data_IF_543441319473
#
_entry.id   IF_543441319473
#
_cell.length_a   1.000
_cell.length_b   1.000
_cell.length_c   1.000
_cell.angle_alpha   90.00
_cell.angle_beta   90.00
_cell.angle_gamma   90.00
#
_symmetry.space_group_name_H-M   'P 1'
#
loop_
_entity.id
_entity.type
_entity.pdbx_description
1 polymer ?
#
# COMPACT_ATOMS: atom_id res chain seq x y z
N UNK A 1 -13.57 -8.66 16.89
CA UNK A 1 -12.57 -9.40 17.67
C UNK A 1 -12.50 -10.67 17.57
N UNK A 2 -10.86 -11.31 17.08
CA UNK A 2 -10.70 -12.68 16.27
C UNK A 2 -11.26 -13.71 17.30
N UNK A 3 -11.86 -14.58 16.80
CA UNK A 3 -12.55 -15.91 17.69
C UNK A 3 -11.56 -16.79 18.35
N UNK A 4 -10.48 -16.31 17.90
CA UNK A 4 -9.05 -17.50 18.29
C UNK A 4 -8.61 -16.99 19.43
N UNK A 5 -8.70 -15.55 19.91
CA UNK A 5 -8.20 -14.60 21.13
C UNK A 5 -9.08 -14.88 22.57
N UNK A 6 -9.77 -16.05 22.40
CA UNK A 6 -10.80 -16.07 23.24
C UNK A 6 -9.90 -16.49 24.60
N UNK A 7 -10.13 -16.27 25.63
CA UNK A 7 -9.75 -17.03 27.32
C UNK A 7 -11.11 -18.06 27.55
N UNK A 8 -10.70 -18.81 28.36
CA UNK A 8 -11.59 -19.65 28.52
C UNK A 8 -12.81 -19.06 29.27
N UNK A 9 -14.28 -19.87 28.82
CA UNK A 9 -15.21 -19.47 30.03
C UNK A 9 -15.23 -19.30 31.72
N UNK A 10 -15.65 -18.30 31.96
CA UNK A 10 -15.40 -18.14 33.17
C UNK A 10 -17.29 -18.02 33.32
N UNK A 11 -17.69 -19.31 33.92
CA UNK A 11 -18.95 -19.76 34.17
C UNK A 11 -20.10 -18.38 34.56
N UNK A 12 -19.38 -17.77 35.03
CA UNK A 12 -20.48 -16.58 36.51
C UNK A 12 -21.04 -15.13 35.05
N UNK A 13 -20.40 -15.36 33.78
CA UNK A 13 -20.40 -14.31 33.20
C UNK A 13 -20.24 -14.84 31.55
N UNK A 14 -21.61 -14.19 31.01
CA UNK A 14 -22.42 -14.79 29.86
C UNK A 14 -21.15 -13.76 28.51
N UNK A 15 -19.95 -13.37 29.32
CA UNK A 15 -19.63 -12.83 27.99
C UNK A 15 -17.81 -13.51 28.22
N UNK A 16 -17.27 -13.34 26.45
CA UNK A 16 -16.08 -13.89 26.13
C UNK A 16 -14.73 -12.88 26.59
N UNK A 17 -14.10 -13.67 27.46
CA UNK A 17 -12.80 -13.11 28.16
C UNK A 17 -11.64 -12.76 26.70
N UNK A 18 -11.26 -11.45 26.41
CA UNK A 18 -10.15 -11.44 25.93
C UNK A 18 -9.02 -11.20 26.47
N UNK A 19 -8.12 -11.73 26.73
CA UNK A 19 -6.70 -11.41 27.63
C UNK A 19 -5.37 -10.77 26.53
N UNK A 20 -5.73 -11.02 25.21
CA UNK A 20 -4.47 -10.56 24.31
C UNK A 20 -4.66 -8.91 23.85
N UNK A 21 -5.95 -8.69 23.92
CA UNK A 21 -5.99 -7.40 23.12
C UNK A 21 -6.45 -6.75 24.57
N UNK A 22 -5.91 -5.88 25.25
CA UNK A 22 -6.48 -4.80 26.56
C UNK A 22 -6.63 -5.41 27.71
N UNK A 23 -6.07 -6.74 27.64
CA UNK A 23 -6.01 -7.34 28.86
C UNK A 23 -7.19 -7.58 29.85
N UNK A 24 -7.93 -8.15 29.50
CA UNK A 24 -9.35 -8.00 29.82
C UNK A 24 -10.37 -6.85 30.17
N UNK A 25 -10.21 -6.27 29.33
CA UNK A 25 -10.46 -4.50 29.71
C UNK A 25 -10.14 -3.49 31.00
N UNK A 26 -8.61 -4.37 31.25
CA UNK A 26 -7.40 -3.94 32.09
C UNK A 26 -6.65 -2.49 31.65
N UNK A 27 -7.04 -2.15 30.39
CA UNK A 27 -6.10 -1.20 28.89
C UNK A 27 -7.81 -0.58 28.85
N UNK A 28 -7.78 0.70 28.99
CA UNK A 28 -8.85 1.23 27.50
C UNK A 28 -7.42 2.31 26.76
N UNK A 29 -8.21 1.46 25.46
CA UNK A 29 -7.64 2.22 24.20
C UNK A 29 -8.24 3.63 24.12
N UNK A 30 -7.73 4.37 23.87
CA UNK A 30 -8.31 6.28 23.04
C UNK A 30 -9.38 5.19 22.18
N UNK A 31 -9.91 6.17 21.97
CA UNK A 31 -10.97 6.20 20.45
C UNK A 31 -9.91 6.43 19.48
N UNK A 32 -9.82 5.57 18.42
CA UNK A 32 -9.12 6.36 17.32
C UNK A 32 -9.70 7.52 16.87
N UNK A 33 -8.72 8.34 15.88
CA UNK A 33 -9.40 9.10 14.49
C UNK A 33 -10.03 8.91 13.53
N UNK A 34 -11.30 9.80 13.69
CA UNK A 34 -11.87 9.24 12.45
C UNK A 34 -11.13 9.50 11.31
N UNK A 35 -11.33 8.77 10.33
CA UNK A 35 -10.36 8.23 8.64
C UNK A 35 -10.92 9.93 8.15
N UNK A 36 -10.13 10.54 7.77
CA UNK A 36 -10.24 11.67 6.76
C UNK A 36 -11.32 11.21 5.95
N UNK A 37 -12.38 12.12 5.41
CA UNK A 37 -13.37 11.88 4.55
C UNK A 37 -12.67 11.18 2.80
N UNK A 38 -11.89 11.87 2.34
CA UNK A 38 -11.50 11.25 1.44
C UNK A 38 -11.14 9.97 1.49
N UNK A 39 -10.00 9.98 2.90
CA UNK A 39 -9.81 7.97 2.43
C UNK A 39 -10.69 7.31 2.99
N UNK A 40 -11.87 7.87 3.87
CA UNK A 40 -13.31 6.66 4.01
C UNK A 40 -14.13 6.64 2.79
N UNK A 41 -14.09 7.58 1.81
CA UNK A 41 -14.78 7.24 0.92
C UNK A 41 -13.68 6.32 -0.11
N UNK A 42 -12.92 6.24 -0.18
CA UNK A 42 -12.09 5.30 -0.71
C UNK A 42 -12.13 4.05 -0.65
N UNK A 43 -11.94 3.83 1.13
CA UNK A 43 -11.85 2.99 1.48
C UNK A 43 -13.15 1.88 2.00
N UNK A 44 -14.45 2.71 0.97
CA UNK A 44 -15.57 1.70 1.68
C UNK A 44 -16.15 0.98 0.64
N UNK A 45 -15.85 0.90 -0.12
CA UNK A 45 -16.35 0.51 -1.42
C UNK A 45 -17.61 0.06 -1.89
N UNK A 46 -18.46 1.64 -2.18
CA UNK A 46 -19.67 1.68 -2.02
C UNK A 46 -19.90 2.25 -3.45
N UNK A 47 -18.95 2.52 -4.07
CA UNK A 47 -18.98 2.96 -5.38
C UNK A 47 -17.56 2.95 -6.44
N UNK A 48 -18.00 3.20 -7.53
CA UNK A 48 -16.66 2.36 -8.53
C UNK A 48 -15.17 2.83 -8.55
N UNK A 49 -15.48 3.92 -7.72
CA UNK A 49 -14.05 4.56 -7.79
C UNK A 49 -13.15 3.84 -6.27
N UNK A 50 -13.93 3.45 -5.24
CA UNK A 50 -13.42 3.07 -3.84
C UNK A 50 -13.41 1.40 -4.36
N UNK A 51 -13.96 0.97 -5.00
CA UNK A 51 -13.63 -0.62 -5.62
C UNK A 51 -12.24 -0.77 -6.53
N UNK A 52 -12.35 0.55 -6.93
CA UNK A 52 -10.89 0.34 -8.27
C UNK A 52 -9.74 0.31 -7.27
N UNK A 53 -9.90 1.50 -6.20
CA UNK A 53 -8.98 1.53 -5.57
C UNK A 53 -8.47 0.74 -4.39
N UNK A 54 -9.79 -0.04 -3.75
CA UNK A 54 -9.32 -1.47 -3.00
C UNK A 54 -8.79 -2.51 -3.64
N UNK A 55 -8.83 -3.11 -4.67
CA UNK A 55 -8.41 -3.84 -6.04
C UNK A 55 -7.22 -3.35 -6.06
N UNK A 56 -6.93 -1.84 -6.48
CA UNK A 56 -5.35 -1.56 -7.02
C UNK A 56 -4.79 -0.72 -6.26
N UNK A 57 -5.02 -1.39 -4.58
CA UNK A 57 -4.63 0.08 -3.27
C UNK A 57 -3.16 0.00 -3.39
N UNK A 58 -2.04 -1.18 -3.80
CA UNK A 58 -0.57 -1.31 -4.07
C UNK A 58 -0.09 -0.54 -4.97
N UNK A 59 -1.02 -0.44 -6.00
CA UNK A 59 -0.25 -0.02 -7.55
C UNK A 59 -0.30 1.68 -6.95
N UNK A 60 -1.55 2.22 -6.02
CA UNK A 60 -1.42 3.33 -6.33
C UNK A 60 -0.67 3.82 -4.87
N UNK A 61 -0.31 2.77 -3.91
CA UNK A 61 0.65 3.30 -2.86
C UNK A 61 1.90 3.71 -3.80
N UNK A 62 1.97 2.82 -4.85
CA UNK A 62 3.50 2.00 -5.41
C UNK A 62 3.49 3.71 -6.08
N UNK A 63 2.81 4.49 -6.73
CA UNK A 63 2.77 5.45 -7.42
C UNK A 63 3.49 6.55 -6.94
N UNK A 64 3.93 6.59 -5.33
CA UNK A 64 4.18 7.44 -4.26
C UNK A 64 5.61 6.83 -3.77
N UNK A 65 6.06 5.55 -4.18
CA UNK A 65 7.01 4.68 -3.84
C UNK A 65 8.62 5.54 -3.92
N UNK A 66 9.05 6.32 -3.42
CA UNK A 66 10.39 6.52 -3.41
C UNK A 66 11.71 5.54 -3.92
N UNK A 67 11.67 4.62 -3.49
CA UNK A 67 12.57 3.11 -3.93
C UNK A 67 11.59 1.76 -4.48
N UNK A 68 12.10 1.70 -5.88
CA UNK A 68 11.22 0.32 -6.58
C UNK A 68 12.54 -0.54 -6.12
N UNK A 69 12.59 -1.70 -6.27
CA UNK A 69 13.63 -2.64 -6.31
C UNK A 69 13.51 -3.51 -7.61
N UNK A 70 14.99 -3.42 -8.36
CA UNK A 70 15.10 -3.83 -10.17
C UNK A 70 16.10 -4.81 -9.90
N UNK A 71 15.87 -6.01 -10.86
CA UNK A 71 16.69 -6.83 -11.16
C UNK A 71 15.90 -7.96 -11.82
N UNK A 72 16.99 -9.20 -11.75
CA UNK A 72 16.30 -10.29 -12.91
C UNK A 72 15.36 -11.01 -11.98
N UNK A 73 13.90 -11.29 -11.85
CA UNK A 73 13.16 -11.41 -10.93
C UNK A 73 13.10 -13.50 -11.61
N UNK A 74 12.98 -13.93 -11.01
CA UNK A 74 13.24 -15.61 -10.79
C UNK A 74 11.48 -16.25 -10.02
N UNK A 75 10.61 -15.84 -11.17
CA UNK A 75 8.99 -16.04 -10.86
C UNK A 75 8.85 -17.41 -10.35
N UNK A 76 9.57 -18.54 -10.38
CA UNK A 76 9.34 -20.18 -10.24
C UNK A 76 8.84 -19.82 -9.11
N UNK A 77 9.47 -18.98 -7.91
CA UNK A 77 8.56 -18.97 -6.37
C UNK A 77 7.09 -18.48 -6.15
N UNK A 78 6.87 -18.16 -7.34
CA UNK A 78 5.37 -17.52 -6.60
C UNK A 78 4.38 -18.20 -7.15
N UNK A 79 3.60 -19.31 -6.31
CA UNK A 79 2.63 -19.63 -6.59
C UNK A 79 0.99 -20.10 -6.54
N UNK A 80 1.15 -18.61 -6.56
CA UNK A 80 -0.20 -17.53 -6.07
C UNK A 80 -0.85 -18.05 -4.55
N UNK A 81 -1.83 -17.93 -4.65
CA UNK A 81 -2.92 -17.76 -3.07
C UNK A 81 -2.06 -17.32 -1.88
N UNK A 82 -1.05 -16.37 -2.36
CA UNK A 82 -0.75 -15.20 -1.09
C UNK A 82 0.16 -14.33 -1.65
N UNK A 83 0.80 -13.16 -0.85
CA UNK A 83 1.31 -11.73 -1.27
C UNK A 83 2.80 -11.99 -2.09
N UNK A 84 2.76 -11.49 -3.59
CA UNK A 84 3.64 -11.46 -4.32
C UNK A 84 5.07 -11.72 -3.36
N UNK A 85 6.45 -12.85 -3.73
CA UNK A 85 7.33 -12.97 -3.15
C UNK A 85 7.86 -13.19 -4.55
N UNK A 86 9.67 -13.03 -4.21
CA UNK A 86 10.57 -13.28 -5.06
C UNK A 86 11.98 -13.33 -4.35
N UNK A 87 12.52 -13.71 -4.61
CA UNK A 87 14.18 -14.33 -4.12
C UNK A 87 14.83 -13.19 -4.91
N UNK A 88 16.20 -12.37 -4.22
CA UNK A 88 17.29 -12.14 -4.48
C UNK A 88 18.74 -12.89 -4.48
N UNK A 89 19.41 -12.85 -5.40
CA UNK A 89 20.85 -13.40 -4.90
C UNK A 89 21.76 -12.50 -4.98
N UNK A 90 22.38 -12.42 -4.44
CA UNK A 90 23.72 -11.53 -3.85
C UNK A 90 23.31 -10.67 -3.34
N UNK A 91 24.24 -9.00 -3.76
CA UNK A 91 23.60 -8.12 -2.50
C UNK A 91 22.99 -7.14 -3.36
N UNK A 92 22.51 -6.36 -2.55
CA UNK A 92 21.22 -5.31 -2.96
C UNK A 92 22.46 -3.94 -3.16
N UNK A 93 22.46 -3.60 -4.15
CA UNK A 93 23.16 -1.71 -4.38
C UNK A 93 21.74 -1.18 -4.31
N UNK A 94 21.89 0.06 -3.82
CA UNK A 94 21.26 1.22 -3.93
C UNK A 94 21.57 1.88 -5.17
N UNK A 95 20.94 2.21 -6.13
CA UNK A 95 21.23 3.05 -7.32
C UNK A 95 20.64 4.28 -7.25
N UNK A 96 21.30 5.24 -6.86
CA UNK A 96 20.99 6.93 -6.85
C UNK A 96 20.93 7.38 -8.19
N UNK A 97 20.05 7.90 -9.03
CA UNK A 97 20.17 8.97 -10.58
C UNK A 97 21.26 9.57 -9.84
N UNK A 98 21.36 10.55 -10.90
CA UNK A 98 21.63 12.22 -10.71
C UNK A 98 20.59 12.88 -10.09
N UNK A 99 21.06 14.31 -9.30
CA UNK A 99 20.25 15.27 -8.88
C UNK A 99 19.00 15.69 -9.84
N UNK A 100 20.01 16.00 -11.20
CA UNK A 100 18.60 16.54 -12.02
C UNK A 100 18.79 15.51 -13.55
N UNK A 101 18.11 15.67 -14.12
CA UNK A 101 17.73 14.98 -15.40
C UNK A 101 18.71 15.52 -16.37
N UNK A 102 19.60 14.61 -16.99
CA UNK A 102 20.35 15.32 -18.46
C UNK A 102 19.54 15.83 -19.49
N UNK A 103 20.01 16.54 -20.26
CA UNK A 103 19.68 17.63 -21.15
C UNK A 103 18.95 16.58 -21.68
N UNK A 104 17.57 16.96 -22.34
CA UNK A 104 16.83 16.11 -23.44
C UNK A 104 16.05 14.69 -22.53
N UNK A 105 16.82 14.16 -21.47
CA UNK A 105 16.23 13.12 -21.11
C UNK A 105 14.93 13.35 -19.85
N UNK A 106 14.30 11.72 -19.66
CA UNK A 106 13.27 11.99 -18.70
C UNK A 106 13.65 11.88 -17.54
N UNK A 107 12.86 12.88 -16.58
CA UNK A 107 13.15 12.51 -14.90
C UNK A 107 12.73 11.37 -14.55
N UNK A 108 13.67 10.22 -13.77
CA UNK A 108 13.92 9.31 -13.04
C UNK A 108 14.19 9.51 -11.76
N UNK A 109 13.75 8.51 -11.09
CA UNK A 109 14.52 7.95 -9.30
C UNK A 109 13.53 9.37 -8.48
N UNK A 110 14.18 10.38 -8.11
CA UNK A 110 13.42 11.21 -7.21
C UNK A 110 13.53 12.13 -7.54
N UNK A 111 13.85 12.64 -9.47
CA UNK A 111 13.26 13.69 -9.85
C UNK A 111 11.91 13.70 -10.01
N UNK A 112 11.43 12.59 -9.86
CA UNK A 112 10.41 12.61 -10.06
C UNK A 112 8.94 12.90 -9.00
N UNK A 113 9.20 13.43 -7.98
CA UNK A 113 9.24 13.91 -6.83
C UNK A 113 9.87 15.63 -6.59
N UNK A 114 10.27 16.03 -7.43
CA UNK A 114 11.10 17.51 -7.03
C UNK A 114 10.67 18.55 -8.35
N UNK A 115 10.40 17.57 -9.68
CA UNK A 115 10.08 17.99 -10.64
C UNK A 115 8.31 17.79 -11.29
N UNK A 116 7.65 18.44 -10.28
CA UNK A 116 6.33 18.60 -9.96
C UNK A 116 5.59 18.52 -11.79
N UNK A 117 5.66 18.38 -12.51
CA UNK A 117 5.07 18.52 -13.96
C UNK A 117 3.82 16.94 -13.99
N UNK A 118 2.69 17.84 -15.16
CA UNK A 118 1.42 16.72 -14.86
C UNK A 118 1.81 15.69 -16.01
N UNK A 119 3.20 15.95 -16.47
CA UNK A 119 3.91 14.87 -17.55
C UNK A 119 4.17 13.79 -16.87
N UNK A 120 4.39 13.67 -16.06
CA UNK A 120 5.40 12.66 -14.84
C UNK A 120 4.49 11.92 -14.43
N UNK A 121 3.00 12.60 -13.62
CA UNK A 121 2.02 11.83 -13.08
C UNK A 121 0.99 10.90 -14.08
N UNK A 122 1.08 11.29 -15.05
CA UNK A 122 0.85 10.25 -16.44
C UNK A 122 1.58 9.53 -16.80
N UNK A 123 2.51 9.52 -16.59
CA UNK A 123 3.77 8.36 -16.70
C UNK A 123 3.73 7.35 -15.90
N UNK A 124 3.52 7.61 -13.97
CA UNK A 124 3.26 6.94 -13.53
C UNK A 124 2.21 6.08 -13.20
N UNK A 125 1.08 6.58 -14.24
CA UNK A 125 -0.29 5.88 -14.04
C UNK A 125 0.01 4.86 -15.47
N UNK A 126 0.80 4.81 -16.16
CA UNK A 126 1.04 4.62 -17.25
C UNK A 126 2.71 2.72 -16.95
N UNK A 127 2.81 2.82 -16.23
CA UNK A 127 4.29 1.96 -15.58
C UNK A 127 3.95 0.72 -16.18
N UNK A 128 4.49 0.20 -16.51
CA UNK A 128 4.78 -1.08 -17.38
C UNK A 128 4.23 -2.22 -17.31
N UNK A 129 3.94 -2.74 -15.65
CA UNK A 129 3.01 -3.69 -15.45
C UNK A 129 1.54 -3.67 -15.00
N UNK A 130 1.13 -2.82 -14.87
CA UNK A 130 -0.43 -2.87 -15.25
C UNK A 130 -1.45 -2.81 -16.22
N UNK A 131 -1.73 -3.89 -16.31
CA UNK A 131 -2.56 -4.33 -16.89
C UNK A 131 -3.98 -3.37 -17.34
N UNK A 132 -4.18 -2.43 -16.34
CA UNK A 132 -4.78 -1.43 -16.86
C UNK A 132 -4.55 -0.28 -16.07
N UNK A 133 -4.39 1.47 -16.98
CA UNK A 133 -4.25 2.41 -16.40
C UNK A 133 -5.19 2.58 -14.84
N UNK A 134 -4.44 3.49 -13.83
CA UNK A 134 -4.33 3.70 -12.79
C UNK A 134 -5.38 5.06 -12.97
N UNK A 135 -6.46 4.83 -12.86
CA UNK A 135 -8.03 6.11 -12.62
C UNK A 135 -6.68 7.15 -11.81
N UNK A 136 -6.68 8.35 -12.46
CA UNK A 136 -6.14 9.93 -11.99
C UNK A 136 -6.90 10.46 -10.93
N UNK A 137 -8.07 10.24 -10.83
CA UNK A 137 -8.94 10.88 -10.11
C UNK A 137 -9.12 10.52 -8.81
N UNK A 138 -8.13 9.55 -8.30
CA UNK A 138 -7.73 9.04 -7.34
C UNK A 138 -6.72 9.60 -6.19
N UNK A 139 -5.87 10.45 -7.33
CA UNK A 139 -4.43 10.93 -7.08
C UNK A 139 -4.86 12.23 -7.19
N UNK A 140 -5.47 12.81 -8.02
CA UNK A 140 -5.52 14.31 -8.31
C UNK A 140 -6.23 15.11 -6.53
N UNK A 141 -6.84 14.49 -5.71
CA UNK A 141 -7.16 15.01 -4.70
C UNK A 141 -6.10 15.32 -3.46
N UNK A 142 -4.90 14.78 -3.70
CA UNK A 142 -3.95 14.81 -2.69
C UNK A 142 -2.86 15.92 -2.39
#
# INVERSE_FOLDING_TARGET
>A
MWKYERTEQQELTNYWGFALCCSEGKVELPKLRETPPELKNLLDGSDELSKLFCKYSRMYNNVFACTSTGGKIDNTLYHGGGPFVYRVYGELYHQIGSLLPEDDSNAVYSHIYMLDNEQELERHLNFPNGQQPLDNRILEPL
#
